data_IF_542484540291
#
_entry.id   IF_542484540291
#
_cell.length_a   1.000
_cell.length_b   1.000
_cell.length_c   1.000
_cell.angle_alpha   90.00
_cell.angle_beta   90.00
_cell.angle_gamma   90.00
#
_symmetry.space_group_name_H-M   'P 1'
#
loop_
_entity.id
_entity.type
_entity.pdbx_description
1 polymer ?
#
# COMPACT_ATOMS: atom_id res chain seq x y z
N UNK A 1 10.52 -9.11 -9.04
CA UNK A 1 9.41 -9.45 -8.33
C UNK A 1 9.39 -10.42 -8.38
N UNK A 2 10.05 -11.22 -7.70
CA UNK A 2 9.87 -12.59 -7.40
C UNK A 2 8.31 -12.99 -6.22
N UNK A 3 7.46 -14.01 -6.66
CA UNK A 3 6.40 -14.63 -6.56
C UNK A 3 7.27 -15.39 -4.77
N UNK A 4 8.52 -15.77 -4.74
CA UNK A 4 8.99 -16.45 -4.20
C UNK A 4 9.71 -15.12 -3.19
N UNK A 5 9.06 -15.29 -1.60
CA UNK A 5 9.79 -14.40 -0.77
C UNK A 5 10.16 -15.15 0.53
N UNK A 6 10.76 -14.33 1.25
CA UNK A 6 11.66 -14.97 2.32
C UNK A 6 10.63 -14.72 4.04
N UNK A 7 9.58 -14.18 3.74
CA UNK A 7 8.42 -14.38 4.32
C UNK A 7 7.37 -15.67 3.92
N UNK A 8 7.66 -16.18 3.03
CA UNK A 8 7.14 -17.46 2.88
C UNK A 8 6.89 -18.63 4.06
N UNK A 9 7.98 -18.06 4.74
CA UNK A 9 7.52 -19.56 6.61
C UNK A 9 7.06 -18.94 7.17
N UNK A 10 6.18 -17.41 7.10
CA UNK A 10 5.78 -16.57 8.13
C UNK A 10 3.83 -16.73 7.49
N UNK A 11 3.84 -16.87 6.49
CA UNK A 11 3.06 -16.67 5.60
C UNK A 11 2.56 -17.79 4.10
N UNK A 12 3.05 -18.76 4.72
CA UNK A 12 3.39 -19.18 2.96
C UNK A 12 1.64 -19.32 2.35
N UNK A 13 0.86 -18.89 2.37
CA UNK A 13 -0.43 -18.94 2.12
C UNK A 13 -0.87 -18.12 0.90
N UNK A 14 0.00 -17.22 1.24
CA UNK A 14 -0.35 -15.74 1.26
C UNK A 14 -0.11 -15.59 -0.36
N UNK A 15 1.42 -15.77 -0.74
CA UNK A 15 1.83 -15.71 -2.11
C UNK A 15 1.86 -16.36 -3.06
N UNK A 16 1.15 -17.68 -2.94
CA UNK A 16 0.75 -18.46 -3.73
C UNK A 16 -0.71 -18.41 -3.92
N UNK A 17 -1.26 -17.72 -3.58
CA UNK A 17 -2.90 -17.19 -4.20
C UNK A 17 -2.94 -16.78 -5.88
N UNK A 18 -3.83 -17.31 -6.76
CA UNK A 18 -3.89 -16.74 -7.66
C UNK A 18 -3.72 -15.69 -8.03
N UNK A 19 -4.72 -14.75 -7.69
CA UNK A 19 -4.47 -13.56 -7.89
C UNK A 19 -3.06 -12.29 -7.52
N UNK A 20 -2.90 -13.31 -6.47
CA UNK A 20 -1.52 -12.62 -6.42
C UNK A 20 -0.15 -12.51 -6.97
N UNK A 21 -0.40 -13.87 -7.55
CA UNK A 21 0.39 -14.24 -8.52
C UNK A 21 0.10 -13.57 -9.68
N UNK A 22 -0.96 -13.76 -10.04
CA UNK A 22 -1.57 -12.51 -11.24
C UNK A 22 -1.36 -11.11 -11.55
N UNK A 23 -1.33 -10.39 -9.91
CA UNK A 23 -0.83 -9.20 -9.76
C UNK A 23 1.08 -8.87 -9.82
N UNK A 24 1.75 -10.40 -9.33
CA UNK A 24 2.73 -9.71 -9.75
C UNK A 24 3.35 -9.97 -11.33
N UNK A 25 2.51 -10.90 -11.95
CA UNK A 25 2.81 -10.96 -13.15
C UNK A 25 2.15 -9.64 -14.31
N UNK A 26 1.34 -8.79 -13.75
CA UNK A 26 0.61 -7.77 -14.38
C UNK A 26 1.51 -6.71 -14.24
N UNK A 27 2.36 -6.56 -12.57
CA UNK A 27 3.26 -5.32 -12.65
C UNK A 27 4.34 -5.67 -13.50
N UNK A 28 5.05 -6.67 -13.70
CA UNK A 28 5.66 -7.22 -14.65
C UNK A 28 6.03 -6.99 -15.98
N UNK A 29 4.57 -6.36 -16.18
CA UNK A 29 4.58 -6.52 -17.85
C UNK A 29 4.58 -4.75 -17.57
N UNK A 30 3.99 -4.15 -16.90
CA UNK A 30 4.33 -2.54 -16.83
C UNK A 30 6.09 -2.18 -16.64
N UNK A 31 6.54 -3.01 -15.85
CA UNK A 31 7.64 -2.73 -15.58
C UNK A 31 8.46 -2.97 -16.88
N UNK A 32 7.90 -3.96 -17.63
CA UNK A 32 9.08 -4.36 -18.35
C UNK A 32 8.59 -3.04 -19.82
N UNK A 33 7.21 -3.59 -19.97
CA UNK A 33 7.23 -2.05 -20.76
C UNK A 33 7.96 -0.65 -20.88
N UNK A 34 8.12 -0.33 -19.50
CA UNK A 34 8.76 1.42 -18.63
C UNK A 34 10.60 0.94 -19.09
N UNK A 35 10.55 -0.02 -18.79
CA UNK A 35 12.33 -0.17 -18.85
C UNK A 35 12.63 -0.35 -20.28
N UNK A 36 12.11 -1.20 -21.59
CA UNK A 36 12.50 -0.81 -22.76
C UNK A 36 11.70 -0.04 -23.32
N UNK A 37 10.58 0.86 -22.83
CA UNK A 37 9.98 2.15 -24.10
C UNK A 37 10.21 3.46 -23.40
N UNK A 38 10.30 3.53 -22.02
CA UNK A 38 10.07 4.55 -21.19
C UNK A 38 8.75 4.54 -21.13
N UNK A 39 7.98 3.92 -21.25
CA UNK A 39 6.01 4.08 -21.00
C UNK A 39 5.56 2.77 -20.69
N UNK A 40 5.38 2.92 -19.05
CA UNK A 40 4.80 1.22 -18.81
C UNK A 40 3.27 0.71 -19.55
N UNK A 41 2.67 1.54 -20.51
CA UNK A 41 1.28 1.03 -21.33
C UNK A 41 1.42 0.31 -22.45
N UNK A 42 0.54 -0.44 -22.61
CA UNK A 42 0.83 -1.84 -23.99
C UNK A 42 -0.46 -2.58 -23.74
N UNK A 43 -0.20 -3.16 -24.77
CA UNK A 43 -1.90 -3.93 -25.35
C UNK A 43 -2.33 -5.21 -23.85
N UNK A 44 -4.01 -4.73 -24.24
CA UNK A 44 -3.95 -5.52 -22.91
C UNK A 44 -4.20 -5.05 -21.15
N UNK A 45 -3.55 -4.00 -21.06
CA UNK A 45 -3.23 -3.32 -19.99
C UNK A 45 -4.20 -1.65 -19.44
N UNK A 46 -4.29 -1.91 -18.21
CA UNK A 46 -5.36 -0.41 -17.83
C UNK A 46 -4.46 0.66 -17.98
N UNK A 47 -4.82 1.48 -18.93
CA UNK A 47 -4.01 2.56 -18.68
C UNK A 47 -3.38 3.43 -17.43
N UNK A 48 -1.92 3.17 -17.66
CA UNK A 48 -1.36 4.32 -16.97
C UNK A 48 -0.85 5.18 -16.86
N UNK A 49 -2.23 6.41 -16.45
CA UNK A 49 -1.72 7.52 -16.37
C UNK A 49 -0.86 8.63 -16.08
N UNK A 50 -0.05 9.82 -16.78
CA UNK A 50 0.84 9.73 -16.23
C UNK A 50 0.06 10.97 -14.91
N UNK A 51 0.97 10.96 -13.59
CA UNK A 51 0.68 11.78 -12.51
C UNK A 51 0.47 12.91 -12.73
N UNK A 52 -0.19 13.61 -12.44
CA UNK A 52 -0.29 15.30 -12.53
C UNK A 52 -1.26 16.20 -10.94
N UNK A 53 -0.84 17.16 -10.42
CA UNK A 53 -1.69 17.75 -9.50
C UNK A 53 -2.97 17.98 -9.21
N UNK A 54 -3.49 18.31 -10.29
CA UNK A 54 -5.19 18.21 -10.15
C UNK A 54 -5.78 17.03 -10.21
N UNK A 55 -5.25 16.19 -10.57
CA UNK A 55 -6.05 15.00 -10.70
C UNK A 55 -5.77 14.21 -9.54
N UNK A 56 -4.37 13.76 -9.48
CA UNK A 56 -3.84 12.80 -8.53
C UNK A 56 -3.84 11.45 -9.23
N UNK A 57 -4.14 11.36 -10.69
CA UNK A 57 -4.07 10.10 -10.95
C UNK A 57 -3.07 9.02 -10.06
N UNK A 58 -3.51 8.08 -9.96
CA UNK A 58 -2.07 6.73 -9.11
C UNK A 58 -3.22 5.52 -10.06
N UNK A 59 -2.05 4.62 -10.36
CA UNK A 59 -2.10 3.43 -10.73
C UNK A 59 -2.54 2.82 -9.51
N UNK A 60 -3.43 2.17 -9.01
CA UNK A 60 -3.44 1.00 -8.22
C UNK A 60 -3.74 -0.54 -8.36
N UNK A 61 -2.49 -1.05 -7.84
CA UNK A 61 -2.47 -2.29 -8.26
C UNK A 61 -3.04 -3.44 -6.99
N UNK A 62 -4.26 -4.43 -6.87
CA UNK A 62 -4.49 -5.03 -6.29
C UNK A 62 -4.75 -6.41 -6.93
N UNK A 63 -5.13 -7.17 -6.00
CA UNK A 63 -5.47 -8.44 -6.26
C UNK A 63 -6.61 -9.36 -5.37
N UNK A 64 -7.49 -9.38 -6.10
CA UNK A 64 -8.75 -10.40 -5.70
C UNK A 64 -8.98 -12.01 -5.82
N UNK A 65 -9.23 -12.93 -5.46
CA UNK A 65 -9.32 -14.21 -5.09
C UNK A 65 -8.49 -14.88 -6.22
N UNK A 66 -8.41 -14.41 -7.14
CA UNK A 66 -8.50 -15.26 -8.49
C UNK A 66 -7.70 -14.44 -10.11
N UNK A 67 -7.49 -13.52 -9.70
CA UNK A 67 -6.82 -12.19 -10.60
C UNK A 67 -6.44 -10.92 -9.73
N UNK A 68 -5.64 -10.65 -10.79
CA UNK A 68 -5.27 -8.88 -10.26
C UNK A 68 -6.16 -7.83 -10.75
N UNK A 69 -5.75 -6.74 -9.96
CA UNK A 69 -6.74 -5.81 -10.43
C UNK A 69 -5.76 -4.42 -10.77
N UNK A 70 -5.97 -3.69 -11.34
CA UNK A 70 -5.62 -2.80 -11.59
C UNK A 70 -6.29 -1.19 -12.25
N UNK A 71 -6.65 -0.39 -11.77
CA UNK A 71 -7.56 0.73 -12.01
C UNK A 71 -6.25 1.86 -11.62
N UNK A 72 -6.79 2.92 -12.65
CA UNK A 72 -6.00 4.52 -12.70
C UNK A 72 -7.04 5.05 -12.06
N UNK A 73 -7.19 5.49 -10.74
CA UNK A 73 -8.07 6.60 -10.10
C UNK A 73 -7.29 7.58 -9.21
N UNK A 74 -8.17 8.66 -8.99
CA UNK A 74 -7.52 9.65 -8.30
C UNK A 74 -7.62 8.96 -6.55
N UNK A 75 -6.20 8.98 -6.23
CA UNK A 75 -5.71 9.09 -4.41
C UNK A 75 -5.18 10.30 -3.99
N UNK A 76 -6.12 10.49 -2.96
CA UNK A 76 -5.76 11.83 -2.40
C UNK A 76 -5.53 11.14 -1.09
N UNK A 77 -4.23 11.01 -0.78
CA UNK A 77 -3.72 10.20 0.94
C UNK A 77 -3.04 11.22 1.27
N UNK A 78 -3.37 11.71 2.86
CA UNK A 78 -2.01 12.53 3.61
C UNK A 78 -2.00 12.00 4.97
N UNK A 79 -1.18 12.34 5.98
CA UNK A 79 -1.38 11.72 7.29
C UNK A 79 -2.79 12.34 8.15
N UNK A 80 -3.56 12.73 7.95
CA UNK A 80 -4.70 13.29 8.16
C UNK A 80 -5.74 12.45 7.67
N UNK A 81 -5.96 12.01 6.50
CA UNK A 81 -6.69 10.82 5.70
C UNK A 81 -6.63 10.07 6.27
N UNK A 82 -5.60 9.64 6.65
CA UNK A 82 -4.89 8.52 7.25
C UNK A 82 -5.81 7.93 8.49
N UNK A 83 -4.91 9.15 9.18
CA UNK A 83 -5.41 9.10 10.59
C UNK A 83 -7.11 9.06 11.01
N UNK A 84 -7.67 9.46 10.33
CA UNK A 84 -8.93 10.21 10.12
C UNK A 84 -9.81 8.52 9.77
N UNK A 85 -9.29 7.55 8.71
CA UNK A 85 -9.48 6.48 9.06
C UNK A 85 -9.06 5.21 10.07
N UNK A 86 -7.74 5.35 10.34
CA UNK A 86 -7.99 4.51 11.42
C UNK A 86 -8.49 4.86 12.87
N UNK A 87 -8.75 6.02 13.15
CA UNK A 87 -9.92 6.79 14.59
C UNK A 87 -11.59 5.92 14.18
N UNK A 88 -11.95 5.77 12.57
CA UNK A 88 -12.89 5.59 12.25
C UNK A 88 -13.20 3.78 12.11
N UNK A 89 -11.93 3.13 12.05
CA UNK A 89 -12.00 1.73 12.08
C UNK A 89 -12.64 1.37 12.99
N UNK A 90 -13.52 0.27 12.79
CA UNK A 90 -14.15 -0.40 13.73
C UNK A 90 -13.58 -1.91 14.26
N UNK A 91 -12.82 -1.81 12.94
CA UNK A 91 -12.05 -4.06 12.91
C UNK A 91 -11.93 -4.59 14.01
N UNK A 92 -10.86 -3.33 15.04
CA UNK A 92 -10.56 -3.81 16.36
C UNK A 92 -10.92 -2.63 18.04
N UNK A 93 -10.99 -3.22 18.78
CA UNK A 93 -11.75 -2.35 19.36
C UNK A 93 -10.41 -1.54 20.02
N UNK A 94 -11.13 -0.02 20.66
CA UNK A 94 -10.56 1.32 20.93
C UNK A 94 -9.29 0.99 21.44
N UNK A 95 -9.73 0.19 22.59
CA UNK A 95 -8.43 -0.39 23.51
C UNK A 95 -7.29 -0.86 23.01
N UNK A 96 -7.29 -1.84 21.89
CA UNK A 96 -6.40 -2.44 21.07
C UNK A 96 -5.50 -1.21 19.92
N UNK A 97 -6.58 -0.71 19.72
CA UNK A 97 -6.26 0.16 18.19
C UNK A 97 -5.10 1.42 19.36
N UNK A 98 -5.39 1.86 20.33
CA UNK A 98 -4.47 2.54 21.48
C UNK A 98 -3.39 1.84 21.49
N UNK A 99 -3.40 0.60 22.03
CA UNK A 99 -2.32 0.02 22.72
C UNK A 99 -1.32 0.04 20.84
N UNK A 100 -1.72 -0.82 20.02
CA UNK A 100 -1.58 -0.88 18.79
C UNK A 100 -0.27 0.45 18.50
N UNK A 101 -0.96 1.32 18.32
CA UNK A 101 -0.32 2.93 17.92
C UNK A 101 0.59 3.62 19.01
N UNK A 102 0.37 3.38 20.28
CA UNK A 102 1.24 3.57 21.03
C UNK A 102 2.48 2.61 21.33
N UNK A 103 2.32 1.58 21.22
CA UNK A 103 3.63 0.41 21.31
C UNK A 103 4.39 -0.20 19.77
N UNK A 104 3.16 -0.12 18.69
CA UNK A 104 4.07 -0.54 17.52
C UNK A 104 4.31 0.64 16.65
N UNK A 105 3.33 1.74 16.36
CA UNK A 105 3.60 2.89 15.53
C UNK A 105 4.54 3.77 16.37
N UNK A 106 4.50 3.97 17.61
CA UNK A 106 5.22 4.81 17.98
C UNK A 106 6.93 4.99 17.80
N UNK A 107 7.40 6.29 18.09
CA UNK A 107 8.46 6.66 18.12
C UNK A 107 9.54 5.96 16.64
N UNK A 108 8.94 5.73 15.31
CA UNK A 108 9.11 5.34 14.28
C UNK A 108 9.79 7.02 13.82
N UNK A 109 10.79 6.90 12.40
CA UNK A 109 11.02 7.80 11.58
C UNK A 109 10.06 8.45 10.98
N UNK A 110 8.59 7.84 10.65
CA UNK A 110 7.57 8.24 9.52
C UNK A 110 6.35 8.60 11.11
N UNK A 111 6.15 8.61 12.39
CA UNK A 111 5.47 8.47 13.31
C UNK A 111 5.20 9.74 13.87
N UNK A 112 6.21 10.60 13.14
CA UNK A 112 6.06 12.46 13.66
C UNK A 112 4.28 12.69 13.95
N UNK A 113 3.52 12.37 13.15
CA UNK A 113 2.24 13.38 12.83
C UNK A 113 0.98 11.82 13.85
N UNK A 114 1.47 10.95 13.84
CA UNK A 114 1.22 10.00 15.04
C UNK A 114 1.04 10.04 16.52
N UNK A 115 2.60 10.63 16.71
CA UNK A 115 2.79 10.74 17.90
C UNK A 115 1.91 11.96 18.25
N UNK A 116 1.97 13.46 18.04
CA UNK A 116 1.33 14.18 17.81
C UNK A 116 0.11 14.10 18.26
N UNK A 117 -0.63 13.37 17.65
CA UNK A 117 -2.18 13.46 17.70
C UNK A 117 -2.39 12.48 18.51
N UNK A 118 -1.84 11.40 18.69
CA UNK A 118 -2.47 10.41 20.04
C UNK A 118 -1.32 10.76 21.12
N UNK A 119 -0.17 11.88 21.27
CA UNK A 119 -0.11 12.36 22.62
C UNK A 119 1.22 11.08 22.70
N UNK A 120 2.04 10.12 21.85
CA UNK A 120 3.04 8.93 22.16
C UNK A 120 3.89 9.76 22.45
N UNK A 121 5.01 9.24 23.58
CA UNK A 121 5.90 9.43 23.69
C UNK A 121 6.82 8.66 22.96
N UNK A 122 7.13 9.67 22.16
CA UNK A 122 8.64 9.22 21.07
C UNK A 122 9.35 8.56 21.00
N UNK A 123 10.52 7.82 20.93
CA UNK A 123 11.26 7.34 21.18
C UNK A 123 12.77 7.93 20.57
N UNK A 124 12.22 8.97 19.57
CA UNK A 124 13.40 9.70 19.24
C UNK A 124 13.18 11.32 19.42
N UNK A 125 12.38 11.34 20.35
CA UNK A 125 12.42 13.09 21.00
C UNK A 125 13.85 13.48 22.00
N UNK A 126 14.62 13.92 21.53
CA UNK A 126 15.81 14.42 21.91
C UNK A 126 15.66 15.42 23.37
#
# INVERSE_FOLDING_TARGET
LSTENNYAPMLPDTFNQPGYVDMGNLFLQYLKNFLYTGDPNGQGLEAWSPWDEKTHLTMVLDAAEGKALAECKSVKTSYGVIMDEMDQDETISKEIKEKVIANVMNGRWFSGHLDQRYENKSLWVD
#
